data_IF_007821330865
#
_entry.id   IF_007821330865
#
_cell.length_a   1.000
_cell.length_b   1.000
_cell.length_c   1.000
_cell.angle_alpha   90.00
_cell.angle_beta   90.00
_cell.angle_gamma   90.00
#
_symmetry.space_group_name_H-M   'P 1'
#
loop_
_entity.id
_entity.type
_entity.pdbx_description
1 polymer ?
#
# COMPACT_ATOMS: atom_id res chain seq x y z
N UNK A 1 -22.78 7.83 -3.15
CA UNK A 1 -22.54 8.96 -2.51
C UNK A 1 -21.69 9.63 -2.83
N UNK A 2 -21.61 10.65 -3.80
CA UNK A 2 -20.50 11.60 -4.36
C UNK A 2 -19.90 12.31 -3.10
N UNK A 3 -18.99 12.18 -2.68
CA UNK A 3 -18.02 13.08 -1.49
C UNK A 3 -18.19 14.93 -2.36
N UNK A 4 -18.54 15.81 -1.73
CA UNK A 4 -18.34 17.10 -1.55
C UNK A 4 -17.40 17.65 -2.45
N UNK A 5 -17.24 18.09 -3.99
CA UNK A 5 -16.47 18.35 -4.51
C UNK A 5 -15.53 19.50 -3.88
N UNK A 6 -15.64 20.21 -2.99
CA UNK A 6 -14.69 20.55 -1.70
C UNK A 6 -13.14 19.78 -1.13
N UNK A 7 -13.89 18.20 -1.19
CA UNK A 7 -12.87 17.48 -0.83
C UNK A 7 -11.77 17.44 -1.82
N UNK A 8 -11.78 17.50 -2.83
CA UNK A 8 -11.00 17.19 -3.76
C UNK A 8 -9.79 18.74 -3.63
N UNK A 9 -9.74 19.60 -2.73
CA UNK A 9 -8.68 20.88 -2.16
C UNK A 9 -7.85 20.06 -1.40
N UNK A 10 -8.46 19.00 -0.43
CA UNK A 10 -7.52 18.16 0.65
C UNK A 10 -6.71 17.00 -0.42
N UNK A 11 -6.74 16.91 -1.68
CA UNK A 11 -6.28 16.05 -2.19
C UNK A 11 -4.75 16.39 -2.82
N UNK A 12 -3.91 17.01 -2.57
CA UNK A 12 -3.07 16.96 -2.94
C UNK A 12 -1.61 15.83 -2.77
N UNK A 13 -0.46 16.10 -3.26
CA UNK A 13 0.44 14.83 -3.41
C UNK A 13 1.32 15.00 -2.12
N UNK A 14 1.24 16.44 -2.15
CA UNK A 14 2.25 16.30 -0.91
C UNK A 14 1.42 17.07 0.60
N UNK A 15 0.44 16.80 1.40
CA UNK A 15 -0.11 17.01 2.34
C UNK A 15 0.79 17.23 3.45
N UNK A 16 0.15 18.01 4.31
CA UNK A 16 0.96 18.65 5.39
C UNK A 16 0.51 17.40 6.74
N UNK A 17 1.46 17.59 8.02
CA UNK A 17 1.17 16.43 8.70
C UNK A 17 -0.42 16.85 9.45
N UNK A 18 -0.39 17.81 9.89
CA UNK A 18 -1.73 19.00 10.10
C UNK A 18 -2.90 18.17 9.30
N UNK A 19 -2.81 18.11 7.75
CA UNK A 19 -4.09 18.14 6.67
C UNK A 19 -4.59 16.33 7.05
N UNK A 20 -3.02 15.66 7.67
CA UNK A 20 -3.80 13.53 7.56
C UNK A 20 -4.10 13.70 9.47
N UNK A 21 -4.26 14.33 9.72
CA UNK A 21 -4.81 14.30 11.21
C UNK A 21 -6.14 14.54 10.92
N UNK A 22 -6.32 15.73 10.00
CA UNK A 22 -8.01 16.26 10.43
C UNK A 22 -9.30 14.94 9.96
N UNK A 23 -9.17 13.80 10.17
CA UNK A 23 -10.05 12.82 9.82
C UNK A 23 -9.96 11.90 11.58
N UNK A 24 -9.00 12.13 11.52
CA UNK A 24 -8.62 10.88 13.13
C UNK A 24 -9.42 11.97 13.94
N UNK A 25 -9.36 13.27 13.99
CA UNK A 25 -9.80 14.53 14.76
C UNK A 25 -11.51 14.57 14.84
N UNK A 26 -11.98 14.09 13.86
CA UNK A 26 -13.48 14.16 13.36
C UNK A 26 -13.65 12.81 14.32
N UNK A 27 -13.23 11.49 13.67
CA UNK A 27 -13.94 10.11 13.88
C UNK A 27 -13.67 10.21 15.61
N UNK A 28 -12.87 10.56 16.36
CA UNK A 28 -12.38 10.20 17.62
C UNK A 28 -13.53 10.92 18.37
N UNK A 29 -14.55 11.70 17.92
CA UNK A 29 -15.47 12.57 18.34
C UNK A 29 -17.02 11.65 18.15
N UNK A 30 -16.91 10.66 17.60
CA UNK A 30 -17.94 9.47 17.26
C UNK A 30 -17.51 8.15 17.41
N UNK A 31 -16.39 7.91 17.71
CA UNK A 31 -15.59 6.30 17.49
C UNK A 31 -16.41 5.77 18.72
N UNK A 32 -17.33 6.03 19.91
CA UNK A 32 -17.67 5.67 20.73
C UNK A 32 -19.27 4.61 19.96
N UNK A 33 -19.62 5.95 19.08
CA UNK A 33 -21.13 5.20 18.88
C UNK A 33 -21.43 3.78 17.40
N UNK A 34 -19.97 3.92 17.41
CA UNK A 34 -20.10 2.77 15.84
C UNK A 34 -19.01 1.76 16.53
N UNK A 35 -19.18 0.68 16.15
CA UNK A 35 -18.51 -0.60 16.33
C UNK A 35 -17.10 -0.72 15.02
N UNK A 36 -17.57 -0.22 13.92
CA UNK A 36 -16.78 -0.53 12.65
C UNK A 36 -17.02 1.20 11.98
N UNK A 37 -16.01 1.78 11.60
CA UNK A 37 -15.70 2.37 10.58
C UNK A 37 -15.52 1.77 8.89
N UNK A 38 -15.76 2.07 7.85
CA UNK A 38 -15.43 2.11 6.55
C UNK A 38 -15.31 3.02 5.88
N UNK A 39 -13.65 3.54 5.06
CA UNK A 39 -13.35 4.78 4.99
C UNK A 39 -13.36 4.03 3.44
N UNK A 40 -14.17 5.03 2.64
CA UNK A 40 -13.62 4.44 0.92
C UNK A 40 -12.84 5.68 0.79
N UNK A 41 -11.72 5.42 -0.42
CA UNK A 41 -11.01 6.50 -0.66
C UNK A 41 -10.65 6.60 -2.12
N UNK A 42 -10.28 7.71 -2.46
CA UNK A 42 -10.32 7.76 -3.70
C UNK A 42 -9.12 7.25 -4.62
N UNK A 43 -8.45 7.04 -5.80
CA UNK A 43 -8.02 5.89 -6.56
C UNK A 43 -6.58 6.59 -6.46
N UNK A 44 -6.30 7.52 -5.97
CA UNK A 44 -4.70 8.36 -5.91
C UNK A 44 -4.01 7.83 -4.25
N UNK A 45 -2.88 7.75 -4.16
CA UNK A 45 -2.37 7.73 -2.91
C UNK A 45 -1.51 8.89 -2.71
N UNK A 46 -2.85 9.89 -2.39
CA UNK A 46 -2.34 11.32 -2.46
C UNK A 46 -3.08 12.11 -1.13
N UNK A 47 -3.15 13.02 -0.66
CA UNK A 47 -3.36 13.53 0.95
C UNK A 47 -5.07 13.22 1.21
N UNK A 48 -6.00 13.10 0.49
CA UNK A 48 -7.39 12.16 1.40
C UNK A 48 -6.73 10.85 1.47
N UNK A 49 -6.29 10.02 0.76
CA UNK A 49 -5.84 8.50 0.93
C UNK A 49 -4.84 8.35 2.03
N UNK A 50 -4.15 9.19 2.41
CA UNK A 50 -2.82 9.31 2.86
C UNK A 50 -3.74 9.77 4.52
N UNK A 51 -5.16 10.81 4.56
CA UNK A 51 -5.47 10.98 5.93
C UNK A 51 -7.10 10.28 6.21
N UNK A 52 -6.96 9.38 5.20
CA UNK A 52 -7.85 8.13 5.52
C UNK A 52 -7.02 6.96 6.11
N UNK A 53 -5.82 6.76 6.16
CA UNK A 53 -4.40 5.57 6.31
C UNK A 53 -4.72 5.79 8.10
N UNK A 54 -4.19 7.17 7.71
CA UNK A 54 -3.68 7.52 9.45
C UNK A 54 -4.88 7.51 10.39
N UNK A 55 -5.66 7.80 9.79
CA UNK A 55 -7.48 7.60 10.64
C UNK A 55 -7.69 6.42 11.19
N UNK A 56 -7.10 5.09 10.36
CA UNK A 56 -7.50 3.59 10.38
C UNK A 56 -6.71 2.92 10.77
N UNK A 57 -7.17 1.75 11.77
CA UNK A 57 -6.26 0.54 12.84
C UNK A 57 -5.47 -0.20 11.18
N UNK A 58 -6.82 -0.53 10.34
CA UNK A 58 -6.53 -1.51 9.05
C UNK A 58 -7.24 -1.54 7.77
N UNK A 59 -5.94 -1.47 6.76
CA UNK A 59 -6.25 -1.16 5.37
C UNK A 59 -6.54 -2.38 4.84
N UNK A 60 -7.21 -2.26 3.51
CA UNK A 60 -7.80 -3.49 2.81
C UNK A 60 -6.54 -3.05 1.65
N UNK A 61 -6.05 -3.30 0.80
CA UNK A 61 -5.87 -3.34 -0.86
C UNK A 61 -6.30 -3.84 -1.75
N UNK A 62 -7.23 -3.18 -2.41
CA UNK A 62 -7.88 -3.84 -3.59
C UNK A 62 -7.31 -3.86 -4.82
N UNK A 63 -6.67 -5.07 -5.71
CA UNK A 63 -5.54 -4.93 -6.72
C UNK A 63 -6.76 -6.01 -7.28
N UNK A 64 -6.90 -5.29 -8.64
CA UNK A 64 -7.03 -6.34 -9.98
C UNK A 64 -6.17 -6.79 -10.61
N UNK A 65 -5.55 -8.17 -11.02
CA UNK A 65 -4.79 -9.03 -11.97
C UNK A 65 -4.20 -8.23 -12.91
N UNK A 66 -3.69 -7.31 -12.71
CA UNK A 66 -3.24 -6.00 -14.27
C UNK A 66 -1.65 -6.09 -13.48
N UNK A 67 -0.86 -5.10 -14.24
CA UNK A 67 0.54 -5.14 -14.33
C UNK A 67 0.48 -3.60 -13.13
N UNK A 68 -0.41 -2.42 -13.28
CA UNK A 68 -0.35 -1.44 -12.86
C UNK A 68 -0.96 -2.11 -11.52
N UNK A 69 -2.07 -2.63 -11.43
CA UNK A 69 -2.34 -2.85 -10.53
C UNK A 69 -1.52 -3.53 -9.33
N UNK A 70 -0.42 -4.72 -9.55
CA UNK A 70 0.34 -5.26 -9.23
C UNK A 70 1.28 -3.95 -8.29
N UNK A 71 1.91 -3.13 -8.97
CA UNK A 71 2.81 -1.93 -8.78
C UNK A 71 1.96 -1.35 -8.23
N UNK A 72 1.12 -0.74 -8.20
CA UNK A 72 0.26 0.04 -7.39
C UNK A 72 0.06 -0.92 -5.54
N UNK A 73 -0.64 -1.90 -5.62
CA UNK A 73 -0.68 -2.74 -4.33
C UNK A 73 0.93 -2.54 -3.93
N UNK A 74 1.97 -2.89 -4.51
CA UNK A 74 3.59 -2.94 -3.77
C UNK A 74 3.92 -1.62 -2.88
N UNK A 75 3.05 -0.07 -3.50
CA UNK A 75 3.46 1.28 -3.62
C UNK A 75 2.75 1.32 -2.54
N UNK A 76 1.34 0.97 -2.53
CA UNK A 76 0.86 1.21 -1.35
C UNK A 76 0.92 0.21 0.24
N UNK A 77 1.81 -0.78 -0.20
CA UNK A 77 1.74 -1.71 1.18
C UNK A 77 2.91 -0.94 1.26
N UNK A 78 3.83 -0.43 0.54
CA UNK A 78 5.50 0.60 1.49
C UNK A 78 5.17 1.74 1.96
N UNK A 79 4.22 2.14 1.24
CA UNK A 79 3.53 3.75 2.29
C UNK A 79 3.02 3.49 3.25
N UNK A 80 1.76 2.35 3.61
CA UNK A 80 1.00 1.75 4.81
C UNK A 80 2.31 1.86 5.92
N UNK A 81 3.49 0.89 5.76
CA UNK A 81 4.62 0.71 6.19
C UNK A 81 5.40 2.03 6.69
N UNK A 82 5.68 2.43 5.94
CA UNK A 82 6.51 4.21 6.63
C UNK A 82 5.52 5.49 7.55
N UNK A 83 4.62 5.51 7.19
CA UNK A 83 2.88 5.32 7.96
C UNK A 83 2.54 5.16 9.32
N UNK A 84 3.22 3.39 9.45
CA UNK A 84 2.78 2.98 10.19
C UNK A 84 4.18 3.09 11.40
N UNK A 85 5.51 3.57 10.70
CA UNK A 85 6.53 3.27 11.33
C UNK A 85 6.81 4.87 12.00
N UNK A 86 6.44 5.65 10.93
CA UNK A 86 6.51 7.50 11.17
C UNK A 86 5.29 7.80 12.18
N UNK A 87 3.80 7.64 11.90
CA UNK A 87 3.09 8.45 12.00
C UNK A 87 2.20 7.83 12.54
N UNK A 88 2.06 6.54 12.51
CA UNK A 88 0.54 5.71 13.10
C UNK A 88 0.83 4.21 13.68
N UNK A 89 1.44 4.40 14.89
CA UNK A 89 2.11 3.11 14.90
C UNK A 89 0.94 1.64 14.93
N UNK A 90 -0.23 1.72 15.06
CA UNK A 90 -1.79 1.05 15.12
C UNK A 90 -1.88 0.95 13.58
N UNK A 91 -1.58 1.76 12.59
CA UNK A 91 -2.18 1.55 11.34
C UNK A 91 -1.50 0.04 11.23
N UNK A 92 -2.27 -1.21 10.15
CA UNK A 92 -1.29 -2.19 9.59
C UNK A 92 -2.20 -2.49 8.34
N UNK A 93 -1.42 -2.66 7.70
CA UNK A 93 -1.85 -3.41 6.35
C UNK A 93 -2.98 -5.08 6.71
N UNK A 94 -4.26 -4.75 5.93
CA UNK A 94 -5.10 -6.02 6.20
C UNK A 94 -4.80 -7.03 5.57
N UNK A 95 -4.20 -6.51 4.00
CA UNK A 95 -3.64 -7.71 2.95
C UNK A 95 -4.48 -7.37 2.01
N UNK A 96 -4.09 -7.86 0.77
CA UNK A 96 -4.49 -7.35 -0.34
C UNK A 96 -5.43 -8.43 -0.86
N UNK A 97 -6.52 -8.03 -1.38
CA UNK A 97 -7.45 -8.86 -1.94
C UNK A 97 -7.40 -9.27 -3.64
N UNK A 98 -7.51 -9.86 -4.29
CA UNK A 98 -7.65 -9.80 -5.87
C UNK A 98 -9.35 -9.88 -6.11
N UNK A 99 -9.41 -8.78 -7.08
CA UNK A 99 -10.85 -8.21 -7.19
C UNK A 99 -10.58 -8.40 -8.98
N UNK A 100 -12.12 -8.72 -9.24
CA UNK A 100 -12.28 -8.76 -11.00
C UNK A 100 -11.63 -10.00 -11.70
N UNK A 101 -11.12 -10.91 -10.88
CA UNK A 101 -10.23 -11.96 -11.27
C UNK A 101 -11.47 -12.91 -12.61
N UNK A 102 -10.55 -13.14 -14.02
CA UNK A 102 -10.89 -14.10 -14.93
C UNK A 102 -9.71 -15.06 -14.89
N UNK A 103 -10.56 -16.26 -14.47
CA UNK A 103 -9.82 -17.79 -14.23
C UNK A 103 -9.68 -18.35 -15.82
N UNK A 104 -10.41 -17.92 -16.87
CA UNK A 104 -10.04 -17.91 -18.36
C UNK A 104 -8.88 -17.52 -18.87
N UNK A 105 -8.62 -16.47 -18.56
CA UNK A 105 -7.33 -15.13 -19.14
C UNK A 105 -6.48 -15.77 -18.31
N UNK A 106 -5.04 -15.88 -19.39
CA UNK A 106 -3.73 -16.31 -18.93
C UNK A 106 -2.91 -15.55 -18.26
N UNK A 107 -3.85 -14.25 -18.91
CA UNK A 107 -2.63 -12.77 -18.03
C UNK A 107 -3.10 -12.71 -16.65
N UNK A 108 -4.80 -13.19 -16.50
CA UNK A 108 -5.20 -12.13 -14.82
C UNK A 108 -4.58 -13.83 -14.25
N UNK A 109 -4.19 -14.93 -14.88
CA UNK A 109 -3.87 -16.34 -14.40
C UNK A 109 -2.09 -15.50 -13.75
N UNK A 110 -1.33 -15.30 -14.68
CA UNK A 110 -0.09 -14.96 -14.45
C UNK A 110 -0.12 -13.81 -13.46
N UNK A 111 -0.94 -12.58 -13.36
CA UNK A 111 -0.87 -11.72 -13.00
C UNK A 111 -1.65 -11.81 -11.47
N UNK A 112 -2.35 -12.56 -10.99
CA UNK A 112 -2.56 -13.72 -9.81
C UNK A 112 -1.32 -14.07 -9.20
N UNK A 113 -0.77 -15.06 -9.59
CA UNK A 113 0.53 -15.52 -9.34
C UNK A 113 1.71 -14.67 -9.08
N UNK A 114 1.66 -13.52 -9.73
CA UNK A 114 2.77 -12.38 -9.21
C UNK A 114 1.94 -12.12 -8.14
N UNK A 115 0.75 -11.69 -7.80
CA UNK A 115 0.25 -10.88 -7.03
C UNK A 115 0.41 -12.19 -5.32
N UNK A 116 0.62 -13.25 -5.70
CA UNK A 116 0.65 -14.53 -4.70
C UNK A 116 2.35 -14.44 -4.50
N UNK A 117 2.98 -14.36 -5.13
CA UNK A 117 4.49 -14.51 -4.79
C UNK A 117 5.33 -13.71 -4.02
N UNK A 118 4.11 -12.30 -4.70
CA UNK A 118 4.77 -10.96 -3.92
C UNK A 118 4.44 -10.15 -2.25
N UNK A 119 3.17 -11.01 -2.25
CA UNK A 119 2.38 -10.74 -1.46
C UNK A 119 2.20 -11.82 -0.10
N UNK A 120 2.67 -13.20 -1.00
CA UNK A 120 2.56 -14.39 0.04
C UNK A 120 1.34 -13.83 1.49
N UNK A 121 2.41 -14.12 2.45
CA UNK A 121 0.92 -13.81 3.57
C UNK A 121 0.14 -12.70 3.69
N UNK A 122 0.35 -11.95 2.84
CA UNK A 122 -0.36 -10.44 2.59
C UNK A 122 -1.45 -10.31 1.78
N UNK A 123 -1.03 -11.87 1.47
CA UNK A 123 -2.16 -12.07 0.51
C UNK A 123 -3.30 -12.41 1.08
N UNK A 124 -4.75 -12.06 0.93
CA UNK A 124 -6.13 -12.69 1.07
C UNK A 124 -5.63 -14.01 0.77
N UNK A 125 -6.75 -15.08 1.68
CA UNK A 125 -7.28 -16.21 0.68
C UNK A 125 -8.13 -15.90 -0.43
N UNK A 126 -9.39 -15.06 0.20
CA UNK A 126 -10.06 -14.45 -0.72
C UNK A 126 -10.39 -13.80 -2.24
N UNK A 127 -10.63 -14.08 -3.00
CA UNK A 127 -11.08 -13.91 -4.83
C UNK A 127 -12.32 -13.43 -4.85
N UNK A 128 -12.18 -12.83 -5.70
CA UNK A 128 -13.59 -12.02 -6.65
C UNK A 128 -13.69 -12.35 -7.48
N UNK A 129 -14.23 -12.98 -8.34
CA UNK A 129 -14.15 -13.04 -9.63
C UNK A 129 -15.25 -12.00 -10.39
N UNK A 130 -14.86 -11.77 -11.69
CA UNK A 130 -15.34 -10.85 -12.00
C UNK A 130 -16.79 -11.24 -12.63
N UNK A 131 -18.05 -10.99 -11.96
CA UNK A 131 -19.76 -11.37 -12.15
C UNK A 131 -20.38 -10.14 -12.43
N UNK A 132 -21.36 -10.47 -13.90
CA UNK A 132 -22.31 -9.28 -14.21
C UNK A 132 -23.20 -9.18 -12.65
N UNK A 133 -23.16 -10.54 -11.67
CA UNK A 133 -24.62 -10.30 -10.53
C UNK A 133 -23.99 -8.65 -9.94
N UNK A 134 -22.09 -8.95 -9.53
CA UNK A 134 -22.09 -7.64 -8.95
C UNK A 134 -22.09 -5.98 -9.12
N UNK A 135 -22.47 -5.89 -11.02
CA UNK A 135 -22.45 -4.95 -11.77
C UNK A 135 -23.77 -4.68 -11.65
N UNK A 136 -24.51 -5.73 -11.56
CA UNK A 136 -25.96 -5.77 -11.37
C UNK A 136 -26.68 -4.97 -10.18
N UNK A 137 -26.47 -5.49 -8.94
CA UNK A 137 -26.64 -5.15 -7.68
C UNK A 137 -25.81 -3.75 -7.66
N UNK A 138 -24.84 -3.42 -8.06
CA UNK A 138 -24.29 -2.02 -8.06
C UNK A 138 -25.23 -0.90 -8.70
N UNK A 139 -25.48 -1.41 -9.64
CA UNK A 139 -27.11 -0.71 -10.86
C UNK A 139 -27.65 -0.09 -10.52
N UNK A 140 -28.25 -1.26 -9.46
CA UNK A 140 -29.63 -1.23 -8.74
C UNK A 140 -29.21 -0.45 -7.26
N UNK A 141 -27.83 -0.12 -7.22
CA UNK A 141 -27.51 0.28 -5.62
C UNK A 141 -28.34 -0.76 -4.64
N UNK A 142 -27.95 -1.64 -4.77
CA UNK A 142 -28.48 -2.92 -3.55
C UNK A 142 -27.20 -3.27 -3.24
N UNK A 143 -27.01 -4.01 -1.95
CA UNK A 143 -25.79 -4.31 -1.37
C UNK A 143 -25.83 -5.87 -2.21
N UNK A 144 -24.36 -6.86 -2.45
CA UNK A 144 -24.80 -8.01 -2.91
C UNK A 144 -25.83 -8.76 -1.96
N UNK A 145 -26.04 -8.48 -0.68
CA UNK A 145 -25.96 -9.93 0.50
C UNK A 145 -27.83 -9.90 -0.17
N UNK A 146 -28.42 -8.73 -0.15
CA UNK A 146 -29.80 -8.72 -0.82
C UNK A 146 -30.10 -8.95 -2.17
N UNK A 147 -29.49 -9.33 -3.15
CA UNK A 147 -29.76 -9.60 -4.29
C UNK A 147 -30.17 -10.61 -5.00
N UNK A 148 -30.85 -11.33 -5.13
CA UNK A 148 -31.58 -12.04 -5.29
C UNK A 148 -30.57 -13.64 -6.35
N UNK A 149 -30.79 -14.62 -5.95
CA UNK A 149 -29.90 -15.77 -6.76
C UNK A 149 -28.47 -16.25 -6.44
N UNK A 150 -28.54 -17.68 -6.44
CA UNK A 150 -27.56 -18.41 -5.80
C UNK A 150 -25.99 -17.68 -5.54
N UNK A 151 -25.35 -17.24 -7.27
CA UNK A 151 -24.28 -16.53 -7.22
C UNK A 151 -24.35 -15.21 -6.28
N UNK A 152 -25.34 -14.55 -6.01
CA UNK A 152 -25.37 -13.39 -5.17
C UNK A 152 -25.44 -14.17 -4.07
N UNK A 153 -25.57 -15.23 -3.28
CA UNK A 153 -25.17 -15.54 -1.81
C UNK A 153 -23.79 -15.87 -1.90
N UNK A 154 -23.11 -16.95 -2.93
CA UNK A 154 -22.09 -17.04 -2.89
C UNK A 154 -20.71 -15.53 -2.70
N UNK A 155 -21.43 -14.43 -3.49
CA UNK A 155 -20.81 -13.68 -3.35
C UNK A 155 -20.70 -12.72 -2.13
N UNK A 156 -21.82 -13.10 -1.44
CA UNK A 156 -22.32 -12.38 -0.05
C UNK A 156 -21.35 -13.17 0.64
N UNK A 157 -21.02 -14.41 0.77
CA UNK A 157 -20.19 -14.82 1.45
C UNK A 157 -19.22 -14.91 1.66
N UNK A 158 -18.26 -14.22 0.77
CA UNK A 158 -16.75 -13.74 0.21
C UNK A 158 -16.57 -12.90 1.28
N UNK A 159 -17.75 -11.34 1.30
CA UNK A 159 -17.50 -10.64 1.52
C UNK A 159 -17.80 -10.43 3.41
N UNK A 160 -18.61 -11.58 3.61
CA UNK A 160 -18.74 -12.25 5.53
C UNK A 160 -17.18 -12.58 5.50
N UNK A 161 -16.18 -13.52 4.40
CA UNK A 161 -15.08 -13.66 4.86
C UNK A 161 -13.86 -12.84 5.28
N UNK A 162 -14.66 -11.74 3.99
CA UNK A 162 -12.91 -10.41 4.24
C UNK A 162 -13.68 -9.76 5.56
N UNK A 163 -15.42 -9.39 5.95
CA UNK A 163 -15.60 -8.68 7.29
C UNK A 163 -14.71 -10.14 8.49
N UNK A 164 -15.21 -10.60 8.45
CA UNK A 164 -14.98 -11.41 9.70
C UNK A 164 -13.19 -11.41 9.89
N UNK A 165 -12.26 -11.89 8.85
CA UNK A 165 -10.63 -11.53 8.70
C UNK A 165 -10.48 -10.02 9.11
N UNK A 166 -10.98 -8.95 8.50
CA UNK A 166 -11.42 -7.63 9.19
C UNK A 166 -11.12 -7.44 11.20
N UNK A 167 -12.35 -7.94 10.98
CA UNK A 167 -12.79 -8.13 12.68
C UNK A 167 -11.51 -8.76 13.83
N UNK A 168 -11.18 -9.88 13.09
CA UNK A 168 -10.05 -10.94 13.86
C UNK A 168 -8.73 -9.98 14.05
N UNK A 169 -8.65 -9.24 12.79
CA UNK A 169 -7.37 -8.75 12.62
C UNK A 169 -7.18 -7.67 14.17
N UNK A 170 -8.37 -7.25 14.63
CA UNK A 170 -8.32 -6.12 16.03
C UNK A 170 -8.27 -6.84 17.05
N UNK A 171 -8.19 -8.18 17.37
CA UNK A 171 -7.87 -9.22 18.29
C UNK A 171 -6.01 -9.12 18.55
N UNK A 172 -5.90 -8.95 17.42
CA UNK A 172 -4.11 -9.30 17.93
C UNK A 172 -3.51 -8.13 18.76
N UNK A 173 -2.91 -8.99 19.24
CA UNK A 173 -2.39 -7.69 20.25
C UNK A 173 -1.61 -6.65 19.87
N UNK A 174 -1.96 -5.38 20.40
CA UNK A 174 -1.23 -4.15 20.28
C UNK A 174 -0.15 -4.32 21.11
N UNK A 175 1.34 -4.42 20.89
CA UNK A 175 2.18 -4.21 21.24
C UNK A 175 2.41 -3.53 22.28
N UNK A 176 2.46 -3.94 23.73
CA UNK A 176 2.55 -2.48 24.91
C UNK A 176 2.95 -1.51 24.97
N UNK A 177 4.49 -2.21 24.57
CA UNK A 177 5.40 -0.75 24.60
C UNK A 177 5.06 0.26 23.73
N UNK A 178 4.51 0.42 22.55
CA UNK A 178 3.89 1.52 21.64
C UNK A 178 2.75 2.42 22.17
N UNK A 179 2.42 2.02 23.30
CA UNK A 179 1.46 3.17 23.93
C UNK A 179 2.80 4.39 24.56
N UNK A 180 3.92 3.93 24.18
CA UNK A 180 4.48 5.25 25.00
C UNK A 180 5.10 6.28 24.16
N UNK A 181 4.84 5.28 22.78
CA UNK A 181 5.39 6.40 21.69
C UNK A 181 4.41 7.12 21.29
N UNK A 182 2.79 6.87 21.17
CA UNK A 182 1.91 7.53 20.68
C UNK A 182 1.74 9.12 22.00
N UNK A 183 2.11 9.06 22.56
CA UNK A 183 2.08 10.38 23.43
C UNK A 183 3.62 10.94 23.39
N UNK A 184 4.08 10.53 22.82
CA UNK A 184 5.75 11.25 22.42
C UNK A 184 5.49 11.93 20.79
N UNK A 185 4.60 11.20 20.27
CA UNK A 185 4.13 11.44 18.92
C UNK A 185 2.99 12.98 18.48
N UNK A 186 2.22 12.85 19.51
CA UNK A 186 1.28 13.95 20.20
C UNK A 186 1.86 15.62 20.81
N UNK A 187 3.07 14.96 21.17
CA UNK A 187 4.10 16.12 21.33
C UNK A 187 4.94 16.84 19.95
N UNK A 188 5.71 15.91 19.11
CA UNK A 188 5.73 15.78 18.23
C UNK A 188 5.22 16.46 16.97
N UNK A 189 4.02 15.95 17.01
CA UNK A 189 3.27 16.68 15.73
C UNK A 189 2.27 18.25 16.62
N UNK A 190 2.65 18.52 17.72
CA UNK A 190 2.63 20.09 17.92
C UNK A 190 3.71 20.94 17.76
N UNK A 191 4.99 20.36 17.51
CA UNK A 191 6.53 21.01 16.79
C UNK A 191 6.03 20.82 15.83
N UNK A 192 6.19 20.00 15.26
CA UNK A 192 6.00 19.91 13.79
C UNK A 192 4.70 20.87 12.71
N UNK A 193 4.14 21.36 13.19
CA UNK A 193 2.74 22.24 12.60
C UNK A 193 3.60 22.87 11.32
N UNK A 194 3.16 22.49 9.92
CA UNK A 194 3.51 22.74 8.52
C UNK A 194 4.48 22.13 8.09
N UNK A 195 4.67 21.05 8.45
CA UNK A 195 6.15 20.48 7.63
C UNK A 195 5.37 19.17 6.63
N UNK A 196 5.92 19.37 5.61
CA UNK A 196 5.48 18.05 4.72
C UNK A 196 6.13 17.08 5.40
N UNK A 197 4.82 16.18 4.90
CA UNK A 197 4.79 14.79 5.73
C UNK A 197 5.84 13.80 5.32
N UNK A 198 6.24 13.88 4.07
CA UNK A 198 7.57 12.82 3.31
C UNK A 198 8.60 12.88 3.76
N UNK A 199 8.99 14.50 4.29
CA UNK A 199 10.21 14.77 4.94
C UNK A 199 10.11 14.74 6.24
N UNK A 200 9.37 14.53 7.18
CA UNK A 200 8.94 14.02 8.54
C UNK A 200 9.33 12.83 8.45
N UNK A 201 8.50 11.48 7.53
CA UNK A 201 8.82 9.71 7.86
C UNK A 201 10.59 9.68 7.20
N UNK A 202 10.98 10.89 6.73
CA UNK A 202 12.75 10.48 6.20
C UNK A 202 13.39 11.15 7.46
N UNK A 203 13.26 11.51 7.88
CA UNK A 203 13.88 11.91 9.21
C UNK A 203 13.51 10.89 10.38
N UNK A 204 12.48 10.35 10.42
CA UNK A 204 12.03 9.48 11.25
C UNK A 204 12.36 8.08 11.04
N UNK A 205 12.77 7.91 9.88
CA UNK A 205 13.61 6.25 9.63
C UNK A 205 14.84 6.63 9.47
N UNK A 206 15.50 8.02 9.43
CA UNK A 206 17.04 8.29 10.03
C UNK A 206 17.46 7.66 11.08
N UNK A 207 16.59 8.73 11.98
CA UNK A 207 16.34 8.52 13.99
C UNK A 207 16.39 6.70 14.41
N UNK A 208 15.50 5.93 13.60
CA UNK A 208 15.42 4.53 13.78
C UNK A 208 16.45 3.70 13.51
N UNK A 209 17.55 4.23 12.79
CA UNK A 209 18.72 3.30 12.10
C UNK A 209 19.91 4.19 12.65
N UNK A 210 20.12 4.83 14.09
CA UNK A 210 20.70 5.32 14.72
C UNK A 210 21.49 4.38 15.34
N UNK A 211 23.08 3.75 14.82
CA UNK A 211 23.87 2.44 15.59
C UNK A 211 24.22 3.29 17.33
N UNK A 212 23.75 4.23 17.58
CA UNK A 212 24.44 4.75 19.12
C UNK A 212 23.07 4.07 20.17
N UNK A 213 22.34 2.71 19.71
CA UNK A 213 21.77 2.31 20.49
C UNK A 213 22.21 0.60 20.63
N UNK A 214 23.31 0.70 19.76
CA UNK A 214 24.26 -0.74 19.95
C UNK A 214 25.63 -0.72 20.46
N UNK A 215 25.82 0.84 20.98
CA UNK A 215 27.08 1.17 21.86
C UNK A 215 26.71 0.64 23.66
N UNK A 216 26.21 -0.76 23.49
CA UNK A 216 26.57 -0.90 25.23
C UNK A 216 27.83 -1.90 25.26
N UNK A 217 28.79 -1.91 25.65
CA UNK A 217 29.99 -2.75 25.65
C UNK A 217 29.74 -3.88 25.81
N UNK A 218 29.81 -5.06 25.26
CA UNK A 218 30.08 -6.31 25.59
C UNK A 218 31.39 -6.73 25.60
N UNK A 219 31.97 -6.89 26.95
CA UNK A 219 33.20 -7.37 26.66
C UNK A 219 33.34 -8.29 26.27
N UNK A 220 33.95 -8.61 25.22
CA UNK A 220 34.57 -10.12 24.66
C UNK A 220 35.62 -9.85 23.60
N UNK A 221 36.71 -10.20 23.97
CA UNK A 221 38.65 -9.66 23.11
C UNK A 221 38.32 -11.01 22.27
N UNK A 222 38.59 -10.89 20.96
CA UNK A 222 38.95 -11.17 20.09
C UNK A 222 38.81 -11.06 18.80
N UNK A 223 39.57 -10.55 17.79
CA UNK A 223 39.38 -10.46 16.11
C UNK A 223 40.26 -11.32 15.72
N UNK A 224 40.00 -11.94 14.58
CA UNK A 224 40.77 -12.11 13.85
C UNK A 224 41.13 -11.19 12.15
N UNK A 225 41.91 -10.49 12.44
CA UNK A 225 42.44 -9.94 11.06
C UNK A 225 42.70 -10.44 9.77
N UNK A 226 42.01 -10.06 8.75
CA UNK A 226 42.58 -10.54 7.81
C UNK A 226 41.45 -9.44 6.98
N UNK A 227 42.00 -9.78 5.41
CA UNK A 227 41.02 -8.45 4.25
C UNK A 227 40.51 -9.13 3.82
N UNK A 228 39.16 -9.02 3.41
CA UNK A 228 37.95 -9.82 2.72
C UNK A 228 37.86 -9.13 1.37
N UNK A 229 38.15 -9.50 0.51
CA UNK A 229 38.06 -9.19 -0.87
C UNK A 229 36.49 -9.08 -1.82
N UNK A 230 35.71 -8.20 -2.16
CA UNK A 230 34.02 -8.34 -2.51
C UNK A 230 34.78 -8.86 -3.95
N UNK A 231 33.56 -9.76 -3.96
CA UNK A 231 33.62 -10.78 -5.33
C UNK A 231 32.23 -10.50 -5.70
N UNK A 232 32.26 -9.63 -7.07
CA UNK A 232 31.07 -9.54 -7.99
C UNK A 232 30.93 -10.70 -8.36
N UNK A 233 29.76 -11.26 -8.33
CA UNK A 233 28.52 -12.26 -9.23
C UNK A 233 28.27 -11.26 -10.07
N UNK A 234 28.11 -11.78 -11.62
CA UNK A 234 27.35 -11.45 -12.53
C UNK A 234 26.11 -11.88 -12.56
N UNK A 235 24.98 -10.17 -12.75
CA UNK A 235 23.65 -11.20 -12.98
C UNK A 235 23.08 -11.56 -14.08
N UNK A 236 22.04 -12.44 -13.86
CA UNK A 236 21.33 -12.79 -14.74
C UNK A 236 19.79 -12.49 -15.16
N UNK A 237 19.68 -11.63 -16.02
CA UNK A 237 18.57 -11.27 -16.17
C UNK A 237 17.40 -12.22 -16.44
N UNK A 238 17.28 -13.33 -16.66
CA UNK A 238 16.15 -13.94 -17.24
C UNK A 238 15.30 -14.47 -15.36
N UNK A 239 16.26 -14.03 -14.24
CA UNK A 239 15.69 -13.96 -12.81
C UNK A 239 15.60 -12.99 -11.76
N UNK A 240 15.51 -11.54 -12.69
CA UNK A 240 14.81 -10.56 -12.03
C UNK A 240 13.37 -10.25 -12.58
N UNK A 241 12.83 -9.78 -11.03
CA UNK A 241 11.24 -9.61 -10.74
C UNK A 241 11.14 -8.18 -11.50
N UNK A 242 9.91 -7.94 -11.95
CA UNK A 242 9.57 -6.76 -12.65
C UNK A 242 9.86 -5.39 -12.15
N UNK A 243 10.28 -5.52 -10.94
CA UNK A 243 10.62 -4.34 -10.13
C UNK A 243 12.30 -3.57 -10.40
N UNK A 244 13.10 -4.60 -10.46
CA UNK A 244 14.54 -4.99 -10.67
C UNK A 244 14.59 -4.72 -12.18
N UNK A 245 13.81 -4.83 -13.16
CA UNK A 245 14.12 -4.68 -14.66
C UNK A 245 13.97 -3.10 -14.96
N UNK A 246 12.67 -2.80 -13.97
CA UNK A 246 12.10 -1.30 -14.32
C UNK A 246 13.20 -0.43 -13.50
N UNK A 247 14.03 -0.55 -12.65
CA UNK A 247 15.21 -0.20 -11.98
C UNK A 247 16.00 -0.18 -12.79
N UNK A 248 16.77 -1.50 -13.48
CA UNK A 248 17.54 -1.35 -14.37
C UNK A 248 17.61 -0.68 -15.91
N UNK A 249 16.08 -0.48 -15.85
CA UNK A 249 15.90 0.32 -17.42
C UNK A 249 15.50 1.92 -17.11
N UNK A 250 15.43 1.82 -15.32
CA UNK A 250 15.76 3.65 -14.98
C UNK A 250 17.45 4.01 -15.22
N UNK A 251 18.12 2.96 -14.67
CA UNK A 251 19.38 3.11 -14.65
C UNK A 251 20.37 3.71 -15.81
N UNK A 252 19.60 3.09 -16.88
CA UNK A 252 20.18 3.37 -18.09
C UNK A 252 20.02 4.91 -18.86
N UNK A 253 21.13 5.43 -18.78
CA UNK A 253 21.49 7.17 -19.08
C UNK A 253 21.08 6.53 -20.72
N UNK A 254 20.08 6.87 -21.30
CA UNK A 254 19.55 7.08 -22.82
C UNK A 254 21.13 8.15 -23.94
N UNK A 255 21.77 8.06 -24.13
CA UNK A 255 22.50 8.57 -24.59
C UNK A 255 21.60 8.70 -26.24
N UNK A 256 21.66 10.32 -26.87
CA UNK A 256 20.66 10.18 -27.90
C UNK A 256 21.45 9.88 -28.73
N UNK A 257 21.25 8.70 -29.29
CA UNK A 257 21.70 8.34 -30.67
C UNK A 257 20.38 7.79 -31.41
N UNK A 258 20.68 8.39 -32.83
CA UNK A 258 20.02 7.88 -34.23
C UNK A 258 18.47 8.44 -34.42
N UNK A 259 18.46 9.91 -34.65
CA UNK A 259 17.39 10.03 -35.45
C UNK A 259 17.26 9.81 -36.75
N UNK A 260 18.03 9.10 -37.51
CA UNK A 260 18.12 8.35 -38.43
C UNK A 260 16.88 7.84 -39.63
N UNK A 261 16.12 7.14 -38.65
CA UNK A 261 15.06 5.83 -38.78
C UNK A 261 13.59 6.73 -39.19
N UNK A 262 13.21 7.98 -38.99
CA UNK A 262 12.55 8.57 -39.40
C UNK A 262 12.67 9.14 -40.97
N UNK A 263 14.05 9.59 -41.46
CA UNK A 263 13.76 9.60 -42.75
C UNK A 263 14.03 8.34 -43.79
N UNK A 264 14.04 7.39 -43.61
CA UNK A 264 14.12 6.38 -44.67
C UNK A 264 12.53 5.95 -44.72
N UNK A 265 12.11 6.14 -43.90
CA UNK A 265 10.21 5.43 -44.14
C UNK A 265 9.76 6.37 -44.62
N UNK A 266 10.06 7.69 -45.38
CA UNK A 266 8.97 8.78 -45.68
C UNK A 266 9.36 8.52 -47.06
N UNK A 267 9.39 7.22 -47.91
CA UNK A 267 9.40 7.42 -49.39
C UNK A 267 8.59 6.54 -49.98
N UNK A 268 8.03 5.64 -48.86
CA UNK A 268 6.93 4.52 -50.02
C UNK A 268 5.55 5.06 -49.93
N UNK A 269 4.99 6.40 -49.53
CA UNK A 269 3.74 6.80 -49.75
C UNK A 269 3.81 7.63 -51.09
N UNK A 270 3.76 7.32 -52.18
CA UNK A 270 3.78 8.11 -53.07
C UNK A 270 3.10 7.49 -54.20
#
# INVERSE_FOLDING_TARGET
>A
MIGSPRALQFDTPNPTIRDVWKLEEALSRIEKDYDLVIIDTPPSINGLTRTAWVASDRVLIVSEPSIFSVVAADRAMRAIEELRKGLTPRLQALGVVINRMRPQSKEHTYRAQELQDMFKENLMTVLIEERATIQQAQGAARPIHTWPGDHAIELAKIFDEILAAALASFQEPYDKNRGKQDKKMSRISKIMRGQNLDAVLELESLQSDSPLQALVPNTDTSLPTGPVTPVQMPLDPSKMSAIEQLEALASLNFEPADATWLEENKKDEG
#
